data_IF_385530520278
#
_entry.id   IF_385530520278
#
_cell.length_a   1.000
_cell.length_b   1.000
_cell.length_c   1.000
_cell.angle_alpha   90.00
_cell.angle_beta   90.00
_cell.angle_gamma   90.00
#
_symmetry.space_group_name_H-M   'P 1'
#
loop_
_entity.id
_entity.type
_entity.pdbx_description
1 polymer ?
#
# COMPACT_ATOMS: atom_id res chain seq x y z
N UNK A 1 -11.80 -1.51 -15.03
CA UNK A 1 -12.46 -1.79 -14.04
C UNK A 1 -13.38 -1.22 -13.61
N UNK A 2 -14.32 -1.92 -12.79
CA UNK A 2 -15.93 -0.75 -12.36
C UNK A 2 -16.31 -0.92 -11.42
N UNK A 3 -16.05 -0.36 -10.10
CA UNK A 3 -16.66 -0.10 -8.86
C UNK A 3 -17.99 0.64 -8.89
N UNK A 4 -19.38 0.27 -8.58
CA UNK A 4 -20.38 0.87 -9.13
C UNK A 4 -20.34 1.54 -9.90
N UNK A 5 -20.64 3.10 -10.09
CA UNK A 5 -20.88 3.78 -11.58
C UNK A 5 -19.78 4.19 -11.77
N UNK A 6 -18.19 4.02 -11.01
CA UNK A 6 -17.11 4.80 -11.17
C UNK A 6 -16.38 3.80 -12.19
N UNK A 7 -15.63 4.02 -13.41
CA UNK A 7 -14.75 3.63 -13.75
C UNK A 7 -13.43 3.69 -13.66
N UNK A 8 -13.04 3.11 -13.67
CA UNK A 8 -11.39 3.02 -13.45
C UNK A 8 -10.67 2.36 -14.47
N UNK A 9 -9.51 3.09 -15.80
CA UNK A 9 -8.98 2.62 -16.50
C UNK A 9 -7.62 2.69 -15.86
N UNK A 10 -6.98 1.51 -15.46
CA UNK A 10 -5.51 0.56 -15.37
C UNK A 10 -4.55 0.89 -16.41
N UNK A 11 -5.25 1.62 -17.74
CA UNK A 11 -4.10 1.23 -18.52
C UNK A 11 -3.95 2.92 -18.62
N UNK A 12 -4.91 3.39 -18.31
CA UNK A 12 -4.48 5.15 -18.43
C UNK A 12 -4.05 5.69 -17.46
N UNK A 13 -4.65 4.85 -16.45
CA UNK A 13 -4.20 5.31 -14.50
C UNK A 13 -5.22 6.68 -14.47
N UNK A 14 -6.45 6.65 -14.79
CA UNK A 14 -7.49 7.57 -14.83
C UNK A 14 -9.08 6.85 -14.27
N UNK A 15 -9.42 7.83 -13.54
CA UNK A 15 -10.93 7.74 -13.06
C UNK A 15 -12.23 8.20 -14.13
N UNK A 16 -12.96 7.64 -14.56
CA UNK A 16 -14.25 8.32 -15.39
C UNK A 16 -13.05 9.04 -16.15
N UNK A 17 -12.01 8.98 -16.36
CA UNK A 17 -10.97 9.41 -18.01
C UNK A 17 -11.03 11.23 -17.57
N UNK A 18 -11.22 11.49 -16.19
CA UNK A 18 -11.10 12.90 -15.79
C UNK A 18 -9.63 13.15 -14.77
N UNK A 19 -9.68 11.89 -13.70
CA UNK A 19 -9.08 12.12 -12.28
C UNK A 19 -7.76 10.93 -12.62
N UNK A 20 -7.03 12.00 -12.66
CA UNK A 20 -5.57 11.22 -12.96
C UNK A 20 -4.98 10.74 -11.41
N UNK A 21 -4.97 8.83 -11.50
CA UNK A 21 -3.91 8.44 -10.54
C UNK A 21 -2.68 8.43 -10.89
N UNK A 22 -1.71 8.71 -9.61
CA UNK A 22 -0.19 8.75 -9.55
C UNK A 22 0.01 6.95 -9.81
N UNK A 23 -0.48 6.57 -9.50
CA UNK A 23 -0.37 4.82 -8.82
C UNK A 23 -1.61 3.45 -8.76
N UNK A 24 -1.43 2.37 -9.21
CA UNK A 24 -2.36 1.27 -8.71
C UNK A 24 -1.17 0.63 -7.58
N UNK A 25 -1.88 0.07 -6.73
CA UNK A 25 -1.04 -0.64 -5.67
C UNK A 25 -1.97 -2.01 -5.17
N UNK A 26 -1.50 -3.42 -5.55
CA UNK A 26 -1.97 -4.44 -5.52
C UNK A 26 -1.64 -5.05 -3.71
N UNK A 27 -2.57 -5.53 -2.91
CA UNK A 27 -2.47 -5.79 -1.40
C UNK A 27 -2.86 -6.74 -1.38
N UNK A 28 -2.21 -8.33 -1.11
CA UNK A 28 -2.91 -9.45 -0.51
C UNK A 28 -1.84 -9.96 0.60
N UNK A 29 -2.43 -10.60 1.53
CA UNK A 29 -2.26 -10.96 2.99
C UNK A 29 -1.24 -9.64 3.75
N UNK A 30 -1.76 -8.14 4.05
CA UNK A 30 -1.10 -7.32 4.47
C UNK A 30 0.32 -7.25 3.65
N UNK A 31 0.58 -7.28 2.43
CA UNK A 31 1.99 -7.06 1.79
C UNK A 31 1.40 -6.81 0.33
N UNK A 32 2.37 -5.73 -0.12
CA UNK A 32 2.48 -5.17 -1.22
C UNK A 32 2.90 -6.35 -2.40
N UNK A 33 1.70 -6.77 -3.24
CA UNK A 33 2.01 -7.69 -3.98
C UNK A 33 2.37 -7.06 -5.91
N UNK A 34 2.02 -5.94 -5.98
CA UNK A 34 2.02 -5.52 -6.99
C UNK A 34 1.74 -4.02 -7.48
N UNK A 35 2.68 -3.14 -8.09
CA UNK A 35 2.69 -1.59 -7.90
C UNK A 35 2.62 -1.37 -9.69
N UNK A 36 2.08 -0.82 -10.09
CA UNK A 36 1.94 0.21 -11.29
C UNK A 36 1.94 1.51 -10.99
N UNK A 37 3.17 2.49 -11.53
CA UNK A 37 3.33 3.69 -11.42
C UNK A 37 2.82 4.38 -12.93
N UNK A 38 2.01 5.94 -13.14
CA UNK A 38 1.61 6.07 -14.42
C UNK A 38 2.32 7.47 -14.58
N UNK A 39 2.67 8.16 -15.57
CA UNK A 39 3.64 9.26 -15.95
C UNK A 39 3.04 10.76 -15.51
N UNK A 40 1.91 10.52 -14.51
CA UNK A 40 1.29 11.64 -14.27
C UNK A 40 2.44 12.26 -12.67
N UNK A 41 2.35 13.67 -12.91
CA UNK A 41 2.92 13.64 -11.55
C UNK A 41 1.88 14.20 -10.55
N UNK A 42 0.64 14.68 -10.87
CA UNK A 42 0.35 14.68 -9.39
C UNK A 42 -1.02 13.64 -9.50
N UNK A 43 -1.94 13.09 -8.51
CA UNK A 43 -2.91 12.16 -9.08
C UNK A 43 -3.11 11.13 -7.54
N UNK A 44 -4.18 10.65 -7.69
CA UNK A 44 -4.44 9.60 -6.53
C UNK A 44 -3.99 8.26 -6.48
N UNK A 45 -3.52 7.59 -5.38
CA UNK A 45 -3.04 6.71 -5.07
C UNK A 45 -4.61 5.20 -5.48
N UNK A 46 -4.91 4.60 -6.16
CA UNK A 46 -5.83 3.70 -6.50
C UNK A 46 -5.28 2.38 -5.52
N UNK A 47 -5.61 1.76 -4.30
CA UNK A 47 -4.80 0.52 -3.25
C UNK A 47 -5.81 -0.26 -3.51
N UNK A 48 -5.83 -1.73 -3.99
CA UNK A 48 -6.58 -2.89 -4.42
C UNK A 48 -6.22 -3.56 -2.93
N UNK A 49 -6.87 -3.80 -2.41
CA UNK A 49 -7.00 -5.06 -1.22
C UNK A 49 -7.62 -6.29 -1.63
N UNK A 50 -6.73 -7.50 -2.07
CA UNK A 50 -7.42 -8.49 -2.38
C UNK A 50 -7.29 -9.85 -1.70
N UNK A 51 -8.40 -10.54 -1.68
CA UNK A 51 -8.71 -11.47 -0.86
C UNK A 51 -7.87 -12.55 -0.99
N UNK A 52 -7.70 -12.91 -2.23
CA UNK A 52 -6.58 -13.93 -3.06
C UNK A 52 -6.22 -13.15 -4.64
N UNK A 53 -5.49 -13.91 -5.48
CA UNK A 53 -5.54 -13.51 -6.83
C UNK A 53 -6.42 -12.96 -8.16
N UNK A 54 -7.52 -13.28 -7.54
CA UNK A 54 -8.87 -13.29 -8.71
C UNK A 54 -9.87 -12.20 -8.41
N UNK A 55 -9.48 -11.74 -7.08
CA UNK A 55 -10.94 -11.78 -6.05
C UNK A 55 -10.42 -10.18 -4.98
N UNK A 56 -11.15 -9.25 -5.83
CA UNK A 56 -11.14 -8.01 -4.70
C UNK A 56 -12.06 -7.80 -3.55
N UNK A 57 -11.40 -7.27 -2.58
CA UNK A 57 -12.06 -7.03 -1.11
C UNK A 57 -12.45 -6.27 -1.00
N UNK A 58 -11.38 -4.82 -1.06
CA UNK A 58 -11.65 -3.24 -0.92
C UNK A 58 -10.86 -2.66 -1.88
N UNK A 59 -11.58 -1.75 -2.26
CA UNK A 59 -10.75 -0.49 -3.27
C UNK A 59 -10.87 1.26 -2.51
N UNK A 60 -9.66 1.61 -2.32
CA UNK A 60 -9.41 2.59 -1.48
C UNK A 60 -8.14 3.96 -2.64
N UNK A 61 -9.23 4.81 -2.61
CA UNK A 61 -8.52 5.77 -3.26
C UNK A 61 -8.00 6.75 -2.43
N UNK A 62 -6.55 7.61 -2.32
CA UNK A 62 -6.23 8.27 -1.25
C UNK A 62 -5.21 8.64 -2.30
N UNK A 63 -5.13 10.17 -1.16
CA UNK A 63 -3.94 10.83 -1.51
C UNK A 63 -2.53 10.46 -1.18
N UNK A 64 -1.37 11.57 -1.72
CA UNK A 64 -0.04 10.71 -1.36
C UNK A 64 0.32 11.02 0.23
N UNK A 65 0.08 11.76 0.59
CA UNK A 65 0.66 12.17 2.07
C UNK A 65 -0.79 10.98 3.10
N UNK A 66 -1.74 10.76 2.78
CA UNK A 66 -2.35 9.59 3.34
C UNK A 66 -1.51 7.92 3.16
N UNK A 67 -1.43 7.66 1.74
CA UNK A 67 -0.68 6.85 0.95
C UNK A 67 0.99 6.68 1.88
N UNK A 68 1.39 7.86 1.78
CA UNK A 68 2.61 7.55 2.47
C UNK A 68 2.83 7.57 4.63
N UNK A 69 1.51 7.62 4.36
CA UNK A 69 1.52 7.35 6.33
C UNK A 69 1.79 5.78 7.14
N UNK A 70 2.77 5.88 8.07
CA UNK A 70 3.18 4.80 8.50
C UNK A 70 2.32 3.84 8.75
N UNK A 71 0.51 3.89 8.96
CA UNK A 71 -0.14 3.04 8.55
C UNK A 71 -0.27 2.60 7.69
N UNK A 72 -0.43 3.45 6.37
CA UNK A 72 -0.24 2.88 4.70
C UNK A 72 0.34 1.50 4.99
N UNK A 73 1.93 2.42 4.54
CA UNK A 73 3.08 1.60 4.66
C UNK A 73 3.37 0.41 5.56
N UNK A 74 3.19 0.66 6.97
CA UNK A 74 3.19 -0.68 7.55
C UNK A 74 1.93 -1.72 7.61
N UNK A 75 0.70 -0.84 7.76
CA UNK A 75 -0.47 -1.84 8.19
C UNK A 75 -0.85 -2.62 6.91
N UNK A 76 -0.93 -1.49 5.63
CA UNK A 76 -1.79 -2.69 5.20
C UNK A 76 -0.66 -2.39 3.52
N UNK A 77 0.52 -2.05 3.43
CA UNK A 77 1.66 -2.37 2.84
C UNK A 77 2.56 -3.43 3.03
N UNK A 78 3.09 -3.52 4.38
CA UNK A 78 3.74 -4.52 5.07
C UNK A 78 4.85 -4.30 4.92
N UNK A 79 5.33 -3.10 4.57
CA UNK A 79 6.41 -2.15 4.61
C UNK A 79 6.84 -1.30 6.02
N UNK A 80 8.26 -1.97 5.87
CA UNK A 80 8.50 -1.12 7.64
C UNK A 80 9.87 -1.59 7.73
N UNK A 81 10.59 -1.35 8.11
CA UNK A 81 12.18 -1.25 8.63
C UNK A 81 12.61 -2.63 9.29
N UNK A 82 13.03 -3.59 8.78
CA UNK A 82 13.55 -4.81 9.49
C UNK A 82 14.42 -4.64 10.52
N UNK A 83 15.48 -3.36 10.43
CA UNK A 83 16.40 -2.68 11.42
C UNK A 83 15.72 -2.44 12.81
N UNK A 84 14.60 -1.72 12.66
CA UNK A 84 13.86 -0.97 14.35
C UNK A 84 12.10 -2.00 13.86
N UNK A 85 12.15 -2.68 13.26
CA UNK A 85 10.87 -3.45 13.52
C UNK A 85 10.95 -4.92 13.04
N UNK A 86 10.01 -5.49 13.78
CA UNK A 86 9.62 -7.37 13.48
C UNK A 86 8.14 -7.31 13.46
N UNK A 87 7.81 -7.81 12.28
CA UNK A 87 6.19 -8.53 12.53
C UNK A 87 6.22 -9.62 13.45
N UNK A 88 5.48 -9.62 14.62
CA UNK A 88 5.44 -10.67 15.45
C UNK A 88 4.20 -11.53 15.13
N UNK A 89 2.61 -10.69 14.76
CA UNK A 89 1.61 -10.94 14.39
C UNK A 89 1.16 -10.52 13.04
N UNK A 90 0.59 -11.78 12.36
CA UNK A 90 0.09 -10.92 10.89
C UNK A 90 -1.61 -11.72 11.32
N UNK A 91 -2.51 -10.96 11.55
CA UNK A 91 -3.58 -11.16 11.29
C UNK A 91 -4.84 -10.37 10.48
N UNK A 92 -4.21 -9.66 9.14
CA UNK A 92 -4.73 -9.00 8.30
C UNK A 92 -5.78 -9.25 7.95
N UNK A 93 -7.24 -8.62 7.88
CA UNK A 93 -6.81 -7.12 7.63
C UNK A 93 -7.05 -6.71 9.28
N UNK A 94 -7.46 -7.38 10.12
CA UNK A 94 -7.76 -7.16 11.29
C UNK A 94 -7.08 -6.72 12.09
N UNK A 95 -5.74 -7.10 12.39
CA UNK A 95 -4.70 -6.91 13.40
C UNK A 95 -3.67 -7.00 12.80
N UNK A 96 -2.25 -6.47 13.19
CA UNK A 96 -0.97 -6.55 12.76
C UNK A 96 0.16 -6.35 14.55
N UNK A 97 0.86 -6.67 15.01
CA UNK A 97 1.71 -6.66 15.79
C UNK A 97 3.18 -6.54 15.32
N UNK A 98 3.63 -5.23 15.77
CA UNK A 98 5.29 -4.67 15.33
C UNK A 98 6.02 -4.44 16.58
N UNK A 99 7.05 -5.27 16.95
CA UNK A 99 7.74 -5.78 17.58
C UNK A 99 9.15 -4.60 17.59
N UNK A 100 9.42 -3.19 17.87
CA UNK A 100 10.46 -2.36 18.05
C UNK A 100 11.49 -3.04 18.76
N UNK A 101 12.41 -3.11 17.82
CA UNK A 101 13.84 -3.35 18.13
C UNK A 101 14.58 -2.15 18.64
N UNK A 102 16.05 -1.92 19.44
CA UNK A 102 16.23 -0.95 19.57
C UNK A 102 17.90 -1.39 18.88
N UNK A 103 18.03 -0.91 18.09
CA UNK A 103 19.35 -1.00 16.94
C UNK A 103 20.06 -1.05 17.90
N UNK A 104 21.29 -1.97 18.01
CA UNK A 104 22.64 -1.90 18.30
C UNK A 104 23.30 -0.98 18.60
N UNK A 105 23.95 -0.16 18.75
CA UNK A 105 24.82 0.81 18.09
C UNK A 105 25.63 0.24 18.14
N UNK A 106 26.48 0.16 16.63
CA UNK A 106 27.38 -0.59 15.69
C UNK A 106 28.37 0.53 16.80
N UNK A 107 29.02 -0.68 17.70
CA UNK A 107 30.52 -0.51 18.27
C UNK A 107 31.84 -0.43 16.99
N UNK A 108 31.60 0.75 16.58
CA UNK A 108 32.71 1.21 15.60
C UNK A 108 33.26 2.37 15.30
N UNK A 109 33.76 2.28 16.58
CA UNK A 109 34.58 3.59 16.77
C UNK A 109 35.93 3.46 17.93
N UNK A 110 37.13 3.82 17.94
CA UNK A 110 37.79 4.65 16.62
C UNK A 110 38.09 3.29 15.85
#
# INVERSE_FOLDING_TARGET
MTCGKTKVDLNQGRINQRVPLKRVVQVMGGRMVGEKKYPNRNGYTLQIIMANPRQFSEVQLMEEDVYLSNFNQMFLLGKFDPEYFEETLNAFPMSRLFRFKFPQKSSSAP
#
